data_IF_329203532103
#
_entry.id   IF_329203532103
#
_cell.length_a   1.000
_cell.length_b   1.000
_cell.length_c   1.000
_cell.angle_alpha   90.00
_cell.angle_beta   90.00
_cell.angle_gamma   90.00
#
_symmetry.space_group_name_H-M   'P 1'
#
loop_
_entity.id
_entity.type
_entity.pdbx_description
1 polymer ?
#
# COMPACT_ATOMS: atom_id res chain seq x y z
N UNK A 1 -4.36 -11.19 -16.59
CA UNK A 1 -4.58 -9.75 -16.88
C UNK A 1 -5.80 -9.22 -16.19
N UNK A 2 -7.75 -9.78 -16.80
CA UNK A 2 -8.62 -9.65 -16.08
C UNK A 2 -8.61 -10.14 -14.46
N UNK A 3 -8.44 -11.44 -14.63
CA UNK A 3 -8.14 -12.02 -13.46
C UNK A 3 -7.21 -11.61 -12.24
N UNK A 4 -6.35 -11.53 -13.05
CA UNK A 4 -5.12 -10.75 -12.04
C UNK A 4 -5.73 -10.05 -11.25
N UNK A 5 -6.38 -8.85 -12.31
CA UNK A 5 -6.43 -7.70 -11.35
C UNK A 5 -7.64 -7.81 -10.70
N UNK A 6 -8.41 -8.99 -10.31
CA UNK A 6 -9.58 -8.96 -10.02
C UNK A 6 -9.13 -9.98 -8.68
N UNK A 7 -8.12 -10.86 -8.79
CA UNK A 7 -7.89 -11.36 -7.41
C UNK A 7 -6.73 -10.49 -6.73
N UNK A 8 -6.03 -9.18 -7.51
CA UNK A 8 -5.58 -8.32 -6.45
C UNK A 8 -6.06 -7.13 -5.39
N UNK A 9 -6.98 -6.91 -6.34
CA UNK A 9 -8.09 -6.05 -5.84
C UNK A 9 -9.09 -6.69 -4.52
N UNK A 10 -9.28 -7.69 -4.72
CA UNK A 10 -10.01 -8.79 -3.63
C UNK A 10 -9.31 -9.14 -2.45
N UNK A 11 -8.10 -9.43 -2.70
CA UNK A 11 -6.60 -9.47 -2.04
C UNK A 11 -6.48 -8.30 -1.28
N UNK A 12 -6.22 -7.17 -1.89
CA UNK A 12 -6.42 -6.31 -1.09
C UNK A 12 -7.48 -5.78 -0.60
N UNK A 13 -8.52 -5.96 -0.79
CA UNK A 13 -9.63 -5.37 0.15
C UNK A 13 -10.05 -5.80 1.20
N UNK A 14 -9.43 -7.47 1.29
CA UNK A 14 -9.46 -8.81 2.15
C UNK A 14 -8.55 -8.45 3.48
N UNK A 15 -7.14 -7.72 3.29
CA UNK A 15 -6.38 -7.67 3.84
C UNK A 15 -6.71 -6.13 4.50
N UNK A 16 -6.65 -4.93 3.83
CA UNK A 16 -7.23 -3.86 4.41
C UNK A 16 -8.48 -3.82 5.43
N UNK A 17 -9.55 -4.94 5.46
CA UNK A 17 -10.47 -5.48 6.30
C UNK A 17 -10.37 -5.94 7.41
N UNK A 18 -8.67 -6.91 7.41
CA UNK A 18 -8.32 -7.42 8.65
C UNK A 18 -7.81 -6.38 9.05
N UNK A 19 -6.72 -5.69 8.64
CA UNK A 19 -5.83 -5.03 9.47
C UNK A 19 -6.44 -3.60 10.17
N UNK A 20 -7.85 -3.35 9.39
CA UNK A 20 -8.75 -2.66 10.08
C UNK A 20 -9.37 -3.09 11.22
N UNK A 21 -9.85 -3.82 11.17
CA UNK A 21 -10.74 -4.91 12.80
C UNK A 21 -9.65 -5.47 13.42
N UNK A 22 -8.45 -5.63 13.34
CA UNK A 22 -7.00 -5.43 14.14
C UNK A 22 -7.02 -4.29 14.65
N UNK A 23 -6.73 -3.25 13.67
CA UNK A 23 -6.59 -2.06 14.50
C UNK A 23 -7.44 -1.42 15.31
N UNK A 24 -9.12 -1.74 15.27
CA UNK A 24 -9.84 -1.42 16.07
C UNK A 24 -9.83 -2.37 17.65
N UNK A 25 -9.57 -3.71 17.32
CA UNK A 25 -9.74 -3.98 18.63
C UNK A 25 -7.88 -4.12 19.60
N UNK A 26 -7.32 -3.21 18.91
CA UNK A 26 -5.93 -2.62 19.69
C UNK A 26 -6.22 -1.64 19.96
N UNK A 27 -6.51 -0.44 19.35
CA UNK A 27 -6.82 0.98 19.74
C UNK A 27 -8.08 1.21 20.22
N UNK A 28 -9.14 0.79 20.22
CA UNK A 28 -10.03 0.90 20.88
C UNK A 28 -10.66 2.09 20.11
N UNK A 29 -10.17 2.43 18.76
CA UNK A 29 -10.88 3.44 18.61
C UNK A 29 -11.17 3.47 16.95
N UNK A 30 -12.39 4.03 16.76
CA UNK A 30 -12.67 3.64 15.58
C UNK A 30 -12.20 4.39 14.13
N UNK A 31 -11.96 5.54 14.33
CA UNK A 31 -11.25 6.79 14.17
C UNK A 31 -10.24 6.55 13.45
N UNK A 32 -9.35 5.64 14.17
CA UNK A 32 -8.07 5.69 13.49
C UNK A 32 -7.87 4.50 12.94
N UNK A 33 -8.83 3.48 13.81
CA UNK A 33 -9.12 2.16 12.55
C UNK A 33 -9.77 2.57 11.11
N UNK A 34 -10.52 3.13 10.82
CA UNK A 34 -10.84 3.37 9.54
C UNK A 34 -9.50 4.28 8.76
N UNK A 35 -8.73 5.13 9.23
CA UNK A 35 -7.64 5.85 8.68
C UNK A 35 -6.33 4.52 8.31
N UNK A 36 -6.38 4.02 9.27
CA UNK A 36 -5.64 2.44 8.60
C UNK A 36 -6.09 1.69 7.67
N UNK A 37 -7.06 1.50 7.55
CA UNK A 37 -8.26 0.84 6.36
C UNK A 37 -7.94 1.51 5.31
N UNK A 38 -8.21 2.40 5.34
CA UNK A 38 -8.31 3.82 3.98
C UNK A 38 -6.08 3.79 3.40
N UNK A 39 -5.83 3.46 4.60
CA UNK A 39 -4.11 4.07 4.05
C UNK A 39 -3.59 2.93 3.53
N UNK A 40 -4.41 1.26 4.45
CA UNK A 40 -3.15 0.12 3.63
C UNK A 40 -4.28 0.15 2.44
N UNK A 41 -5.82 0.17 1.96
CA UNK A 41 -5.85 0.70 0.64
C UNK A 41 -4.97 1.29 -0.21
N UNK A 42 -4.78 2.34 -0.32
CA UNK A 42 -3.72 3.44 -0.92
C UNK A 42 -2.33 2.26 -0.85
N UNK A 43 -2.18 2.06 0.02
CA UNK A 43 -1.08 1.36 -0.01
C UNK A 43 -0.75 0.51 -1.18
N UNK A 44 -1.57 -1.04 -0.57
CA UNK A 44 -1.60 -1.83 -1.58
C UNK A 44 -2.11 -1.60 -3.41
N UNK A 45 -2.97 -0.68 -3.47
CA UNK A 45 -3.08 0.13 -4.84
C UNK A 45 -1.25 0.37 -5.41
N UNK A 46 -1.04 1.05 -4.37
CA UNK A 46 0.27 2.20 -4.85
C UNK A 46 1.60 0.51 -5.24
N UNK A 47 1.90 -0.40 -4.12
CA UNK A 47 2.24 -1.79 -3.91
C UNK A 47 1.96 -2.19 -5.72
N UNK A 48 0.97 -2.09 -5.82
CA UNK A 48 0.73 -2.67 -7.59
C UNK A 48 1.29 -2.04 -8.26
N UNK A 49 1.26 -0.99 -8.51
CA UNK A 49 1.49 -0.11 -9.50
C UNK A 49 3.41 0.26 -9.49
N UNK A 50 3.66 0.20 -8.03
CA UNK A 50 5.11 0.35 -7.75
C UNK A 50 5.60 -0.98 -8.61
N UNK A 51 4.91 -2.20 -8.21
CA UNK A 51 5.67 -3.50 -8.89
C UNK A 51 5.71 -3.73 -10.06
N UNK A 52 5.04 -3.22 -10.81
CA UNK A 52 5.37 -2.98 -12.52
C UNK A 52 5.69 -1.57 -13.20
N UNK A 53 6.06 -0.55 -12.32
CA UNK A 53 6.73 0.68 -12.60
C UNK A 53 7.90 0.52 -12.59
N UNK A 54 8.40 0.02 -11.43
CA UNK A 54 10.29 0.57 -11.01
C UNK A 54 10.71 -0.23 -12.01
N UNK A 55 10.50 -1.57 -12.23
CA UNK A 55 11.71 -2.24 -13.37
C UNK A 55 10.96 -1.61 -14.62
N UNK A 56 10.34 -1.03 -14.99
CA UNK A 56 10.20 -0.07 -16.48
C UNK A 56 11.01 0.92 -16.08
N UNK A 57 10.91 1.67 -15.27
CA UNK A 57 11.83 2.84 -14.98
C UNK A 57 13.16 2.95 -14.59
N UNK A 58 13.34 1.70 -14.34
CA UNK A 58 14.84 1.30 -14.14
C UNK A 58 15.63 0.61 -15.35
N UNK A 59 14.85 -0.12 -16.61
CA UNK A 59 15.27 -0.38 -17.53
C UNK A 59 15.13 0.89 -18.51
N UNK A 60 14.14 2.00 -18.46
CA UNK A 60 14.77 3.09 -19.27
C UNK A 60 15.77 4.30 -19.08
N UNK A 61 16.36 3.79 -17.73
CA UNK A 61 17.44 4.38 -17.00
C UNK A 61 18.98 3.46 -17.66
N UNK A 62 18.66 2.04 -18.40
CA UNK A 62 19.73 0.94 -18.54
C UNK A 62 20.57 0.50 -17.01
N UNK A 63 19.44 0.69 -16.24
CA UNK A 63 19.89 -0.25 -14.89
C UNK A 63 19.70 -1.37 -15.01
N UNK A 64 19.82 -2.24 -14.69
CA UNK A 64 19.47 -3.75 -14.50
C UNK A 64 18.15 -3.72 -13.04
N UNK A 65 16.90 -4.35 -13.96
CA UNK A 65 15.46 -4.75 -13.52
C UNK A 65 15.79 -5.85 -12.14
N UNK A 66 16.56 -6.49 -12.24
CA UNK A 66 16.91 -7.26 -11.23
C UNK A 66 17.17 -6.70 -9.67
N UNK A 67 17.75 -5.19 -9.49
CA UNK A 67 18.00 -4.56 -8.56
C UNK A 67 16.91 -3.79 -8.53
N UNK A 68 15.84 -4.01 -9.22
CA UNK A 68 13.81 -3.93 -8.95
C UNK A 68 13.62 -4.60 -8.26
N UNK A 69 14.17 -5.81 -7.82
CA UNK A 69 13.84 -6.86 -6.54
C UNK A 69 12.53 -6.05 -5.52
N UNK A 70 12.70 -7.36 -4.61
CA UNK A 70 12.01 -6.77 -3.43
C UNK A 70 12.12 -5.70 -2.56
N UNK A 71 13.30 -5.44 -2.03
CA UNK A 71 13.59 -4.32 -1.74
C UNK A 71 13.26 -2.98 -1.59
N UNK A 72 13.67 -2.85 -3.47
CA UNK A 72 13.29 -1.17 -4.06
C UNK A 72 11.60 -1.49 -3.89
N UNK A 73 10.81 -2.01 -3.95
CA UNK A 73 9.76 -1.95 -3.89
C UNK A 73 9.27 -1.97 -2.71
N UNK A 74 9.42 -2.70 -1.63
CA UNK A 74 8.99 -2.67 -0.32
C UNK A 74 9.60 -1.08 0.18
N UNK A 75 10.68 -0.75 -0.17
CA UNK A 75 10.84 0.75 0.19
C UNK A 75 9.64 1.71 0.06
N UNK A 76 9.51 2.10 -1.51
CA UNK A 76 8.65 2.81 -1.77
C UNK A 76 7.37 2.32 -1.05
N UNK A 77 7.00 1.44 -0.94
CA UNK A 77 5.67 0.93 -0.10
C UNK A 77 5.74 1.62 1.48
N UNK A 78 6.70 1.37 1.37
CA UNK A 78 7.02 1.73 3.45
C UNK A 78 6.77 3.29 3.42
N UNK A 79 7.25 3.76 2.22
CA UNK A 79 6.90 5.23 2.51
C UNK A 79 5.69 5.68 2.04
N UNK A 80 5.31 5.02 0.67
CA UNK A 80 3.96 5.53 0.61
C UNK A 80 2.44 5.14 1.50
N UNK A 81 2.99 3.71 2.49
CA UNK A 81 2.24 3.47 3.62
C UNK A 81 2.48 4.72 4.67
N UNK A 82 3.67 4.98 5.02
CA UNK A 82 3.44 6.20 6.41
C UNK A 82 2.94 6.77 5.93
N UNK A 83 3.04 7.64 4.67
CA UNK A 83 2.66 8.72 4.21
C UNK A 83 1.32 8.85 3.93
N UNK A 84 0.61 7.48 3.50
CA UNK A 84 -1.13 7.98 3.39
C UNK A 84 -1.45 7.99 4.58
N UNK A 85 -1.27 7.22 5.79
CA UNK A 85 -1.52 6.96 7.14
C UNK A 85 -1.42 8.36 7.75
N UNK A 86 -0.15 9.23 7.99
CA UNK A 86 0.45 10.50 8.46
C UNK A 86 -0.51 11.70 7.55
N UNK A 87 -0.78 11.84 6.33
CA UNK A 87 -1.30 12.28 6.01
C UNK A 87 -2.92 12.17 5.96
N UNK A 88 -3.37 11.21 5.94
CA UNK A 88 -4.89 11.10 6.37
C UNK A 88 -5.18 11.21 7.76
N UNK A 89 -4.32 11.04 8.76
CA UNK A 89 -4.35 11.39 10.31
C UNK A 89 -4.31 13.36 10.01
N UNK A 90 -3.30 13.65 9.87
CA UNK A 90 -3.48 15.03 9.85
C UNK A 90 -4.15 15.88 8.93
N UNK A 91 -4.83 15.46 7.86
CA UNK A 91 -6.15 16.09 7.81
C UNK A 91 -7.26 15.70 8.51
N UNK A 92 -7.60 14.66 9.24
CA UNK A 92 -8.74 14.30 9.75
C UNK A 92 -8.89 14.18 11.22
N UNK A 93 -7.52 14.69 12.44
CA UNK A 93 -7.65 14.52 13.47
C UNK A 93 -6.41 15.97 13.79
N UNK A 94 -6.45 16.77 12.93
CA UNK A 94 -6.44 17.99 13.50
C UNK A 94 -7.35 18.87 13.07
#
# INVERSE_FOLDING_TARGET
>A
FKREIAVSIITGLILSVLVGGITYFWFNNIVISLLISIAMVINLICSAIAGILIPIVLRKFNQDPAIAGSVVVTTVTDVIGFFSFLGLAAIFLT
#
